data_IF_442800090963
#
_entry.id   IF_442800090963
#
_cell.length_a   1.000
_cell.length_b   1.000
_cell.length_c   1.000
_cell.angle_alpha   90.00
_cell.angle_beta   90.00
_cell.angle_gamma   90.00
#
_symmetry.space_group_name_H-M   'P 1'
#
loop_
_entity.id
_entity.type
_entity.pdbx_description
1 polymer ?
#
# COMPACT_ATOMS: atom_id res chain seq x y z
N UNK A 1 24.55 -5.72 38.03
CA UNK A 1 24.62 -6.15 36.64
C UNK A 1 23.58 -4.94 35.60
N UNK A 2 24.89 -4.58 34.89
CA UNK A 2 24.51 -3.77 33.89
C UNK A 2 23.02 -4.58 32.69
N UNK A 3 21.97 -4.14 32.71
CA UNK A 3 20.99 -4.69 32.05
C UNK A 3 21.87 -3.90 30.61
N UNK A 4 21.75 -4.51 29.47
CA UNK A 4 22.43 -4.49 28.24
C UNK A 4 21.61 -3.14 27.61
N UNK A 5 22.19 -1.78 27.46
CA UNK A 5 21.28 -0.85 27.01
C UNK A 5 21.80 -1.28 25.40
N UNK A 6 22.05 -2.52 24.70
CA UNK A 6 21.84 -2.73 23.08
C UNK A 6 20.79 -3.45 22.89
N UNK A 7 19.54 -4.26 24.09
CA UNK A 7 19.06 -5.02 23.57
C UNK A 7 17.60 -3.73 23.45
N UNK A 8 17.11 -2.95 24.21
CA UNK A 8 16.59 -1.91 24.20
C UNK A 8 16.23 -1.29 22.50
N UNK A 9 17.57 -0.77 21.77
CA UNK A 9 17.42 -0.43 20.56
C UNK A 9 17.27 -1.48 19.54
N UNK A 10 16.57 -2.63 19.52
CA UNK A 10 16.44 -4.02 18.56
C UNK A 10 15.09 -3.77 18.18
N UNK A 11 14.45 -3.38 19.05
CA UNK A 11 12.65 -2.89 18.69
C UNK A 11 12.02 -2.54 17.70
N UNK A 12 12.97 -1.09 17.62
CA UNK A 12 12.62 0.38 16.95
C UNK A 12 13.12 -0.12 15.35
N UNK A 13 13.64 -1.11 14.48
CA UNK A 13 13.83 -1.31 13.08
C UNK A 13 13.09 -2.14 12.20
N UNK A 14 11.96 -2.57 12.77
CA UNK A 14 11.35 -3.11 12.03
C UNK A 14 10.49 -2.66 11.02
N UNK A 15 10.07 -1.30 10.64
CA UNK A 15 9.20 -0.88 9.71
C UNK A 15 9.72 0.24 8.72
N UNK A 16 11.03 0.17 8.96
CA UNK A 16 11.84 1.26 7.94
C UNK A 16 11.61 1.42 6.89
N UNK A 17 10.64 0.91 5.96
CA UNK A 17 10.39 1.14 4.48
C UNK A 17 8.70 2.32 4.67
N UNK A 18 8.16 1.96 5.73
CA UNK A 18 6.79 2.62 6.15
C UNK A 18 7.25 4.07 6.83
N UNK A 19 7.95 4.11 7.77
CA UNK A 19 8.51 5.33 8.82
C UNK A 19 9.24 6.31 7.27
N UNK A 20 10.17 6.02 7.27
CA UNK A 20 10.57 6.62 5.79
C UNK A 20 9.98 6.99 4.04
N UNK A 21 8.97 6.18 4.27
CA UNK A 21 7.70 6.73 3.51
C UNK A 21 6.86 7.94 3.92
N UNK A 22 6.82 7.68 5.49
CA UNK A 22 6.17 8.79 6.09
C UNK A 22 6.92 9.99 6.17
N UNK A 23 8.44 9.58 6.60
CA UNK A 23 9.47 10.82 6.39
C UNK A 23 9.10 11.67 5.29
N UNK A 24 9.17 10.95 4.21
CA UNK A 24 9.55 11.66 2.83
C UNK A 24 8.21 11.91 2.10
N UNK A 25 6.90 11.77 3.05
CA UNK A 25 5.52 12.66 3.03
C UNK A 25 5.86 14.32 3.92
N UNK A 26 6.57 13.58 5.00
CA UNK A 26 7.08 15.02 5.57
C UNK A 26 7.95 15.92 4.88
N UNK A 27 8.74 15.22 4.27
CA UNK A 27 9.91 16.13 3.13
C UNK A 27 8.93 16.68 2.06
N UNK A 28 8.30 15.92 1.56
CA UNK A 28 7.71 16.91 -0.13
C UNK A 28 6.86 18.12 1.16
N UNK A 29 6.28 18.01 2.17
CA UNK A 29 5.25 19.28 2.56
C UNK A 29 6.77 20.03 2.87
N UNK A 30 8.03 20.03 3.63
CA UNK A 30 8.54 20.84 3.99
C UNK A 30 9.34 21.64 3.11
N UNK A 31 9.86 20.48 1.89
CA UNK A 31 10.82 21.00 1.36
C UNK A 31 10.51 21.08 -0.31
N UNK A 32 9.68 22.05 -1.04
CA UNK A 32 9.25 22.03 -2.03
C UNK A 32 10.36 22.68 -2.87
N UNK A 33 10.49 21.22 -3.22
CA UNK A 33 11.57 21.64 -4.96
C UNK A 33 11.20 22.34 -5.92
N UNK A 34 11.81 23.42 -6.75
CA UNK A 34 11.08 24.40 -7.26
C UNK A 34 10.52 23.39 -8.57
N UNK A 35 10.90 22.58 -8.82
CA UNK A 35 10.24 21.07 -9.76
C UNK A 35 8.81 21.06 -9.16
N UNK A 36 8.80 20.90 -7.81
CA UNK A 36 7.19 20.35 -7.42
C UNK A 36 6.37 21.56 -7.16
N UNK A 37 7.09 22.76 -6.90
CA UNK A 37 6.25 24.11 -6.95
C UNK A 37 5.82 24.31 -7.99
N UNK A 38 6.35 23.57 -9.42
CA UNK A 38 5.46 24.42 -10.93
C UNK A 38 5.01 23.30 -11.23
N UNK A 39 4.93 22.48 -11.27
CA UNK A 39 4.42 20.98 -11.84
C UNK A 39 3.74 19.96 -10.92
N UNK A 40 3.60 20.37 -9.63
CA UNK A 40 2.76 19.23 -8.86
C UNK A 40 2.25 20.03 -7.99
N UNK A 41 0.58 19.61 -8.45
CA UNK A 41 -0.22 20.16 -7.40
C UNK A 41 -0.72 19.22 -6.19
N UNK A 42 0.15 20.04 -4.94
CA UNK A 42 -0.38 19.26 -3.52
C UNK A 42 -1.22 18.99 -2.96
N UNK A 43 -2.46 19.62 -3.70
CA UNK A 43 -4.09 19.64 -2.96
C UNK A 43 -4.13 18.32 -3.77
N UNK A 44 -3.70 17.19 -4.86
CA UNK A 44 -4.07 16.57 -5.35
C UNK A 44 -3.40 15.25 -5.47
N UNK A 45 -2.63 14.79 -4.69
CA UNK A 45 -1.74 13.64 -3.98
C UNK A 45 -2.40 12.51 -3.90
N UNK A 46 -1.72 11.37 -4.84
CA UNK A 46 -1.78 10.10 -4.55
C UNK A 46 -0.83 9.07 -3.59
N UNK A 47 -1.25 8.03 -2.92
CA UNK A 47 0.14 7.03 -2.46
C UNK A 47 0.11 5.77 -3.48
N UNK A 48 0.54 5.47 -4.46
CA UNK A 48 1.02 4.39 -5.25
C UNK A 48 2.26 3.68 -4.96
N UNK A 49 1.65 1.80 -4.80
CA UNK A 49 2.96 1.32 -5.08
C UNK A 49 2.37 0.22 -6.11
N UNK A 50 3.31 -1.20 -6.35
CA UNK A 50 3.09 -2.24 -7.20
C UNK A 50 3.73 -3.57 -6.52
N UNK A 51 3.14 -4.80 -5.87
CA UNK A 51 3.86 -5.51 -5.16
C UNK A 51 3.49 -5.14 -3.86
N UNK A 52 4.88 -5.49 -2.92
CA UNK A 52 5.23 -5.28 -2.29
C UNK A 52 5.15 -3.50 -1.81
N UNK A 53 5.47 -2.71 -2.41
CA UNK A 53 4.80 -1.30 -2.78
C UNK A 53 3.51 -0.91 -2.32
N UNK A 54 2.47 -1.38 -2.84
CA UNK A 54 1.07 -1.92 -3.02
C UNK A 54 0.80 -1.68 -1.15
N UNK A 55 1.51 -3.18 -0.46
CA UNK A 55 1.17 -2.89 0.88
C UNK A 55 1.51 -1.94 1.46
N UNK A 56 3.15 -1.48 1.37
CA UNK A 56 3.38 -0.36 1.76
C UNK A 56 2.34 1.09 1.84
N UNK A 57 2.00 1.34 0.67
CA UNK A 57 0.79 2.36 0.30
C UNK A 57 -0.09 2.08 1.11
N UNK A 58 -0.69 0.87 1.31
CA UNK A 58 -1.75 1.18 2.07
C UNK A 58 -1.32 1.06 3.38
N UNK A 59 -0.18 0.79 3.86
CA UNK A 59 -0.05 0.52 5.38
C UNK A 59 0.41 2.18 5.80
N UNK A 60 0.98 2.96 4.84
CA UNK A 60 1.49 3.92 4.88
C UNK A 60 -0.03 5.37 5.03
N UNK A 61 -0.64 4.69 4.00
CA UNK A 61 -2.16 5.22 3.98
C UNK A 61 -2.99 5.45 5.22
N UNK A 62 -3.05 4.33 5.67
CA UNK A 62 -3.78 3.98 7.17
C UNK A 62 -3.17 5.10 8.23
N UNK A 63 -1.77 4.54 8.37
CA UNK A 63 -1.08 5.73 9.41
C UNK A 63 -1.25 7.54 8.79
N UNK A 64 -1.23 8.12 8.12
CA UNK A 64 -1.31 9.11 7.54
C UNK A 64 -2.45 9.46 7.74
N UNK A 65 -3.49 8.52 7.04
CA UNK A 65 -5.01 9.39 7.58
C UNK A 65 -5.02 9.67 8.91
N UNK A 66 -4.85 9.51 9.51
CA UNK A 66 -4.85 9.40 11.49
C UNK A 66 -4.16 10.89 11.29
N UNK A 67 -3.18 11.64 10.76
CA UNK A 67 -2.51 12.83 11.10
C UNK A 67 -2.71 13.87 9.25
N UNK A 68 -3.48 13.21 8.73
CA UNK A 68 -3.45 14.46 7.04
C UNK A 68 -3.84 15.47 7.06
N UNK A 69 -4.20 16.00 8.21
CA UNK A 69 -3.86 17.83 9.26
C UNK A 69 -2.76 18.19 8.88
N UNK A 70 -1.94 17.60 9.58
CA UNK A 70 -0.45 17.43 9.68
C UNK A 70 0.27 17.25 8.36
N UNK A 71 -0.39 16.85 7.93
CA UNK A 71 0.74 16.87 6.10
C UNK A 71 0.59 17.88 5.11
N UNK A 72 -0.33 19.22 5.87
CA UNK A 72 -0.80 20.39 4.83
C UNK A 72 0.46 21.22 4.59
N UNK A 73 0.47 21.36 3.27
CA UNK A 73 0.03 21.44 2.37
C UNK A 73 -0.49 20.29 1.22
N UNK A 74 0.39 18.91 1.64
CA UNK A 74 0.05 17.86 1.01
C UNK A 74 -1.29 17.58 1.17
N UNK A 75 -2.47 17.46 0.38
CA UNK A 75 -3.30 16.28 0.40
C UNK A 75 -3.71 15.19 -0.48
N UNK A 76 -3.58 14.22 0.15
CA UNK A 76 -4.14 12.79 -0.40
C UNK A 76 -5.23 12.77 -0.51
N UNK A 77 -6.14 12.06 -1.78
CA UNK A 77 -6.89 11.73 -2.31
C UNK A 77 -7.19 10.10 -2.51
N UNK A 78 -6.09 9.69 -2.69
CA UNK A 78 -6.39 8.05 -2.78
C UNK A 78 -5.18 7.21 -2.53
N UNK A 79 -4.94 5.75 -2.72
CA UNK A 79 -4.43 4.85 -2.74
C UNK A 79 -4.73 3.94 -3.64
N UNK A 80 -2.91 3.70 -4.17
CA UNK A 80 -3.35 2.80 -5.20
C UNK A 80 -2.62 1.13 -4.79
N UNK A 81 -3.00 0.04 -3.63
CA UNK A 81 -2.77 -0.76 -3.18
C UNK A 81 -2.86 -2.02 -3.99
N UNK A 82 -1.84 -2.82 -3.80
CA UNK A 82 -1.49 -4.38 -4.54
C UNK A 82 -1.53 -4.79 -2.62
N UNK A 83 -2.30 -5.38 -2.39
CA UNK A 83 -2.55 -6.27 -1.41
C UNK A 83 -1.87 -7.97 -1.37
N UNK A 84 -0.50 -8.29 -1.17
CA UNK A 84 0.24 -9.44 -1.77
C UNK A 84 -0.11 -10.12 -0.54
N UNK A 85 -0.67 -11.43 -0.36
CA UNK A 85 -0.09 -12.60 0.21
C UNK A 85 -0.25 -13.83 -0.45
N UNK A 86 0.91 -14.43 -0.30
CA UNK A 86 1.68 -15.25 -1.48
C UNK A 86 1.07 -16.43 -2.17
N UNK A 87 0.85 -16.74 -3.58
CA UNK A 87 1.50 -17.77 -4.12
C UNK A 87 1.86 -17.09 -5.71
N UNK A 88 2.71 -17.07 -6.23
CA UNK A 88 3.59 -16.74 -7.87
C UNK A 88 3.81 -17.56 -8.12
N UNK A 89 3.69 -17.38 -9.81
CA UNK A 89 4.34 -18.59 -10.48
C UNK A 89 6.20 -17.79 -10.81
N UNK A 90 5.63 -16.66 -11.10
CA UNK A 90 7.37 -15.53 -10.79
C UNK A 90 7.96 -15.57 -9.94
N UNK A 91 7.13 -15.42 -8.27
CA UNK A 91 7.95 -15.21 -7.53
C UNK A 91 7.59 -16.74 -6.79
N UNK A 92 8.05 -18.02 -6.67
CA UNK A 92 8.11 -19.17 -6.32
C UNK A 92 7.28 -19.00 -4.88
N UNK A 93 7.01 -19.75 -4.14
CA UNK A 93 6.57 -19.56 -2.46
C UNK A 93 7.67 -19.43 -1.96
N UNK A 94 8.89 -20.61 -1.70
CA UNK A 94 9.77 -20.54 -1.18
C UNK A 94 10.68 -19.00 -0.90
N UNK A 95 10.59 -18.22 -2.26
CA UNK A 95 10.72 -17.34 -2.29
C UNK A 95 10.23 -15.90 -1.56
N UNK A 96 8.84 -16.32 -1.56
CA UNK A 96 7.82 -15.29 -1.17
C UNK A 96 8.13 -15.41 0.81
N UNK A 97 8.27 -16.86 1.20
CA UNK A 97 8.41 -16.90 2.55
C UNK A 97 9.52 -16.59 2.71
N UNK A 98 10.63 -16.79 2.01
CA UNK A 98 11.93 -15.39 2.08
C UNK A 98 11.94 -14.41 2.45
N UNK A 99 11.42 -13.42 1.76
CA UNK A 99 10.76 -12.41 1.53
C UNK A 99 9.91 -11.63 2.55
N UNK A 100 9.02 -12.52 3.13
CA UNK A 100 8.19 -12.26 4.35
C UNK A 100 9.23 -12.93 5.97
N UNK A 101 9.68 -13.67 5.93
CA UNK A 101 10.88 -14.02 6.71
C UNK A 101 11.98 -12.89 7.39
N UNK A 102 12.39 -12.23 5.92
CA UNK A 102 13.24 -11.46 6.10
C UNK A 102 12.47 -9.81 6.46
N UNK A 103 11.50 -9.54 5.56
CA UNK A 103 11.13 -8.65 5.73
C UNK A 103 9.75 -7.96 7.13
N UNK A 104 9.34 -9.55 7.92
CA UNK A 104 8.18 -9.31 9.14
C UNK A 104 9.51 -9.56 10.07
N UNK A 105 8.85 -8.71 11.23
CA UNK A 105 9.90 -8.74 12.74
C UNK A 105 10.24 -10.30 13.19
N UNK A 106 11.82 -10.63 13.63
CA UNK A 106 12.13 -11.65 14.07
C UNK A 106 10.94 -12.28 15.02
N UNK A 107 10.51 -13.78 14.80
CA UNK A 107 9.57 -14.47 15.40
C UNK A 107 8.02 -14.38 15.00
N UNK A 108 7.88 -13.17 14.05
CA UNK A 108 6.73 -13.39 13.25
C UNK A 108 6.13 -14.32 12.43
N UNK A 109 5.19 -14.76 12.00
CA UNK A 109 4.62 -16.17 10.84
C UNK A 109 3.85 -14.78 9.92
N UNK A 110 3.41 -14.99 8.53
CA UNK A 110 2.59 -14.53 7.63
C UNK A 110 1.22 -14.12 8.28
N UNK A 111 1.15 -14.64 9.56
CA UNK A 111 -0.17 -14.00 10.35
C UNK A 111 -0.27 -12.65 10.49
N UNK A 112 1.08 -11.88 10.85
CA UNK A 112 1.16 -11.15 11.32
C UNK A 112 0.49 -9.79 10.35
N UNK A 113 0.08 -8.50 10.86
CA UNK A 113 -1.28 -7.81 10.47
C UNK A 113 -0.32 -6.96 8.88
N UNK A 114 1.09 -7.28 9.08
CA UNK A 114 1.78 -6.49 7.79
C UNK A 114 2.25 -7.47 6.59
N UNK A 115 1.93 -8.56 7.09
CA UNK A 115 1.34 -9.97 5.92
C UNK A 115 -0.11 -9.96 5.52
N UNK A 116 -0.88 -10.24 6.75
CA UNK A 116 -1.96 -10.16 6.36
C UNK A 116 -2.85 -9.15 6.72
N UNK A 117 -3.47 -8.53 5.91
CA UNK A 117 -4.26 -7.47 6.03
C UNK A 117 -5.92 -7.39 6.60
N UNK A 118 -5.76 -8.77 6.22
CA UNK A 118 -7.52 -9.09 6.74
C UNK A 118 -7.45 -9.47 8.14
N UNK A 119 -6.33 -9.58 8.94
CA UNK A 119 -6.38 -10.02 10.05
C UNK A 119 -6.80 -8.59 10.78
N UNK A 120 -6.26 -7.42 10.43
CA UNK A 120 -6.59 -5.74 11.14
C UNK A 120 -8.10 -5.67 10.42
N UNK A 121 -8.27 -5.72 8.98
CA UNK A 121 -9.52 -5.25 8.56
C UNK A 121 -10.40 -6.35 9.04
N UNK A 122 -10.55 -7.16 9.54
CA UNK A 122 -11.75 -7.96 10.14
C UNK A 122 -11.94 -7.67 12.04
N UNK A 123 -10.64 -7.52 12.65
CA UNK A 123 -10.89 -7.40 13.95
C UNK A 123 -10.62 -5.85 14.46
N UNK A 124 -10.57 -4.74 13.23
CA UNK A 124 -10.98 -3.61 13.48
C UNK A 124 -11.75 -2.54 12.89
N UNK A 125 -13.04 -2.59 13.94
CA UNK A 125 -14.08 -1.77 13.03
C UNK A 125 -13.69 -0.38 12.79
N UNK A 126 -12.86 0.35 13.81
CA UNK A 126 -12.61 1.56 13.39
C UNK A 126 -11.02 1.91 12.17
N UNK A 127 -10.76 1.15 11.97
CA UNK A 127 -9.76 1.00 11.16
C UNK A 127 -9.49 2.06 9.48
N UNK A 128 -10.83 2.29 9.01
CA UNK A 128 -11.38 3.11 8.08
C UNK A 128 -11.72 4.46 8.61
N UNK A 129 -11.89 4.30 9.69
CA UNK A 129 -12.72 6.22 9.93
C UNK A 129 -12.19 6.74 9.51
N UNK A 130 -11.17 7.31 9.47
CA UNK A 130 -9.73 8.47 8.77
C UNK A 130 -9.75 8.66 7.52
N UNK A 131 -9.55 7.58 7.13
CA UNK A 131 -10.37 7.21 5.34
C UNK A 131 -11.55 7.49 4.89
N UNK A 132 -12.45 7.26 5.49
CA UNK A 132 -13.52 7.72 5.05
C UNK A 132 -14.07 9.36 5.05
N UNK A 133 -13.48 9.95 6.66
CA UNK A 133 -13.87 11.23 6.95
C UNK A 133 -13.16 11.96 5.96
N UNK A 134 -12.01 11.65 5.09
CA UNK A 134 -11.15 12.52 4.13
C UNK A 134 -11.65 11.99 2.75
N UNK A 135 -12.68 11.00 2.71
CA UNK A 135 -13.17 11.02 1.49
C UNK A 135 -11.91 9.74 0.49
N UNK A 136 -10.94 9.25 1.35
CA UNK A 136 -10.06 9.24 0.26
C UNK A 136 -10.77 7.64 -0.70
N UNK A 137 -10.14 7.98 -1.90
CA UNK A 137 -10.50 6.60 -2.78
C UNK A 137 -9.31 5.09 -2.50
N UNK A 138 -9.28 4.25 -2.65
CA UNK A 138 -8.63 2.94 -2.76
C UNK A 138 -8.81 2.30 -4.20
N UNK A 139 -7.51 2.54 -4.95
CA UNK A 139 -7.63 1.61 -6.09
C UNK A 139 -6.76 0.51 -6.19
N UNK A 140 -7.60 -0.76 -6.42
CA UNK A 140 -7.16 -2.22 -6.68
C UNK A 140 -7.21 -2.52 -8.46
N UNK A 141 -5.75 -2.75 -8.97
CA UNK A 141 -5.41 -3.51 -9.98
C UNK A 141 -5.15 -4.53 -10.16
N UNK A 142 -5.43 -5.42 -10.54
CA UNK A 142 -4.65 -7.07 -10.73
C UNK A 142 -5.53 -7.70 -11.92
N UNK A 143 -4.68 -9.12 -12.26
CA UNK A 143 -5.31 -9.76 -13.31
C UNK A 143 -5.32 -11.03 -12.51
N UNK A 144 -6.40 -11.95 -13.70
CA UNK A 144 -6.50 -13.36 -13.04
C UNK A 144 -5.46 -14.41 -13.11
N UNK A 145 -4.56 -13.90 -13.97
CA UNK A 145 -2.94 -14.71 -13.95
C UNK A 145 -2.01 -14.26 -12.54
N UNK A 146 -2.62 -13.65 -12.17
CA UNK A 146 -1.85 -13.38 -10.70
C UNK A 146 -2.22 -14.42 -9.70
N UNK A 147 -1.50 -15.61 -9.10
CA UNK A 147 -2.07 -16.29 -8.07
C UNK A 147 -2.50 -15.62 -6.94
N UNK A 148 -2.43 -14.36 -6.75
CA UNK A 148 -2.91 -13.33 -5.26
C UNK A 148 -4.43 -12.93 -5.90
N UNK A 149 -4.68 -13.06 -6.99
CA UNK A 149 -5.94 -12.69 -7.24
C UNK A 149 -6.94 -12.66 -6.49
N UNK A 150 -7.84 -14.28 -6.03
CA UNK A 150 -8.46 -14.00 -5.02
C UNK A 150 -8.43 -13.53 -4.18
N UNK A 151 -7.28 -13.32 -3.15
CA UNK A 151 -7.37 -12.15 -1.58
C UNK A 151 -7.17 -11.09 -2.11
N UNK A 152 -6.44 -10.83 -3.32
CA UNK A 152 -6.64 -9.40 -3.79
C UNK A 152 -8.43 -8.46 -4.13
N UNK A 153 -9.31 -9.98 -4.53
CA UNK A 153 -10.88 -9.74 -4.41
C UNK A 153 -11.28 -9.28 -2.89
N UNK A 154 -10.80 -10.40 -2.38
CA UNK A 154 -11.63 -10.76 -0.73
C UNK A 154 -11.46 -8.92 -0.54
N UNK A 155 -9.76 -8.88 -0.64
CA UNK A 155 -9.74 -7.33 0.22
C UNK A 155 -10.91 -6.43 0.04
N UNK A 156 -10.41 -6.17 -1.68
CA UNK A 156 -11.26 -5.20 -2.32
C UNK A 156 -12.94 -5.58 -1.67
N UNK A 157 -13.74 -6.45 -1.99
CA UNK A 157 -14.53 -6.96 -1.33
C UNK A 157 -14.98 -6.31 -0.06
N UNK A 158 -13.70 -6.78 0.89
CA UNK A 158 -13.93 -6.49 2.53
C UNK A 158 -13.89 -4.76 2.91
N UNK A 159 -13.43 -3.99 2.03
CA UNK A 159 -12.63 -2.82 1.94
C UNK A 159 -14.30 -2.04 1.91
N UNK A 160 -14.86 -2.52 0.51
CA UNK A 160 -16.24 -1.78 -0.01
C UNK A 160 -17.45 -2.52 1.45
N UNK A 161 -17.34 -3.54 2.12
CA UNK A 161 -17.89 -3.95 3.17
C UNK A 161 -18.07 -2.96 3.88
N UNK A 162 -17.03 -2.16 4.56
CA UNK A 162 -16.44 -1.27 5.89
C UNK A 162 -16.35 0.00 5.15
N UNK A 163 -17.26 0.51 3.66
CA UNK A 163 -17.94 1.76 3.68
C UNK A 163 -16.28 2.18 3.33
N UNK A 164 -15.69 1.62 2.75
CA UNK A 164 -14.25 2.76 1.75
C UNK A 164 -14.58 2.56 0.42
N UNK A 165 -14.38 3.74 0.03
CA UNK A 165 -14.28 3.87 -1.90
C UNK A 165 -13.38 3.41 -2.33
N UNK A 166 -13.84 1.97 -2.80
CA UNK A 166 -12.75 1.15 -3.53
C UNK A 166 -13.07 1.51 -5.06
N UNK A 167 -11.94 1.49 -5.98
CA UNK A 167 -12.08 1.12 -7.51
C UNK A 167 -11.42 -0.53 -7.75
N UNK A 168 -11.69 -1.44 -8.28
CA UNK A 168 -11.51 -2.38 -8.42
C UNK A 168 -11.17 -2.70 -9.86
N UNK A 169 -10.03 -3.06 -10.37
CA UNK A 169 -10.11 -3.47 -11.93
C UNK A 169 -8.98 -4.72 -12.07
N UNK A 170 -10.19 -5.56 -12.04
CA UNK A 170 -9.29 -7.21 -12.55
C UNK A 170 -9.57 -7.65 -14.10
N UNK A 171 -8.46 -7.81 -14.35
CA UNK A 171 -8.34 -8.48 -16.02
C UNK A 171 -8.24 -9.51 -16.10
N UNK A 172 -9.34 -10.30 -17.46
CA UNK A 172 -8.67 -11.44 -17.60
C UNK A 172 -7.09 -11.67 -18.67
N UNK A 173 -6.52 -12.77 -18.42
CA UNK A 173 -5.36 -13.22 -18.68
C UNK A 173 -3.84 -11.89 -17.96
N UNK A 174 -2.80 -12.74 -18.32
CA UNK A 174 -1.73 -11.76 -17.82
C UNK A 174 -0.93 -12.74 -16.83
N UNK A 175 0.27 -12.04 -15.83
CA UNK A 175 0.93 -12.53 -15.02
C UNK A 175 1.44 -11.16 -13.78
N UNK A 176 1.83 -11.62 -12.98
CA UNK A 176 1.99 -10.25 -11.84
C UNK A 176 3.43 -9.73 -12.68
N UNK A 177 3.30 -8.12 -12.71
CA UNK A 177 4.10 -7.27 -13.24
C UNK A 177 3.66 -7.58 -14.65
N UNK A 178 2.69 -7.94 -15.33
CA UNK A 178 3.06 -7.83 -16.93
C UNK A 178 2.80 -6.77 -17.64
N UNK A 179 2.36 -5.72 -17.20
CA UNK A 179 2.36 -4.31 -17.37
C UNK A 179 4.02 -3.56 -17.52
N UNK A 180 5.00 -4.55 -17.18
CA UNK A 180 6.90 -4.32 -17.46
C UNK A 180 6.75 -5.01 -18.77
N UNK A 181 6.29 -5.83 -18.97
CA UNK A 181 6.65 -6.65 -20.50
C UNK A 181 5.59 -6.51 -21.61
N UNK A 182 4.36 -5.86 -21.31
CA UNK A 182 3.29 -5.63 -22.40
C UNK A 182 2.81 -4.62 -22.20
N UNK A 183 2.90 -3.92 -23.65
CA UNK A 183 2.83 -2.54 -23.60
C UNK A 183 0.83 -2.14 -23.84
N UNK A 184 0.26 -3.04 -23.96
CA UNK A 184 -1.25 -3.12 -24.33
C UNK A 184 -1.49 -3.26 -22.65
N UNK A 185 -0.85 -3.88 -22.00
CA UNK A 185 -1.67 -4.06 -20.56
C UNK A 185 -0.72 -2.72 -19.84
N UNK A 186 0.34 -2.26 -20.44
CA UNK A 186 0.26 -1.08 -19.60
C UNK A 186 -0.13 0.06 -19.84
N UNK A 187 -1.17 0.04 -21.08
CA UNK A 187 -1.62 1.08 -21.44
C UNK A 187 -2.82 1.26 -20.73
N UNK A 188 -3.84 0.13 -20.48
CA UNK A 188 -4.82 -0.39 -19.98
C UNK A 188 -4.71 0.25 -18.60
N UNK A 189 -3.54 -0.29 -18.02
CA UNK A 189 -3.37 0.13 -16.34
C UNK A 189 -3.04 1.51 -16.39
N UNK A 190 -2.89 2.48 -17.19
CA UNK A 190 -2.10 3.82 -17.72
C UNK A 190 -3.95 4.49 -17.16
N UNK A 191 -4.77 3.83 -17.84
CA UNK A 191 -6.40 4.76 -18.39
C UNK A 191 -7.00 4.29 -17.43
N UNK A 192 -7.04 3.24 -16.28
CA UNK A 192 -7.58 2.95 -15.21
C UNK A 192 -7.22 4.11 -14.16
N UNK A 193 -5.69 4.55 -14.22
CA UNK A 193 -4.94 5.08 -13.01
C UNK A 193 -5.45 6.63 -13.66
N UNK A 194 -5.27 6.61 -14.80
CA UNK A 194 -5.83 8.37 -14.82
C UNK A 194 -7.36 8.46 -14.91
N UNK A 195 -8.23 7.63 -15.34
CA UNK A 195 -9.51 7.76 -14.62
C UNK A 195 -9.23 7.92 -12.85
N UNK A 196 -9.07 7.23 -12.58
CA UNK A 196 -8.72 6.98 -10.63
C UNK A 196 -8.41 8.48 -10.57
N UNK A 197 -7.47 9.37 -11.11
CA UNK A 197 -6.94 10.43 -10.35
C UNK A 197 -7.90 11.40 -11.30
N UNK A 198 -8.50 11.50 -12.08
CA UNK A 198 -9.57 12.54 -12.47
C UNK A 198 -10.87 12.82 -11.45
N UNK A 199 -11.49 11.14 -11.06
CA UNK A 199 -12.48 11.61 -10.38
C UNK A 199 -12.82 11.88 -9.28
#
# INVERSE_FOLDING_TARGET
IKKNEKEENKIEEWWAAYDDCVKSLYWIKNTPNELLKKHADLSKCFLLGTSAGGNIAYHVGLRVAKVSACLKPLEIKGIKSELRLARDKILPLNVCDIMWELGLPIGSDRGHSYCNSMVEIRSNENLFDQLKIQGWKILVIDCDGDPLIDRQIEVSKMLKKKGVQVVDSFSEGGFPGCEFFDDMKLKDMALVVKEFVRA
#
